data_IF_887703353905
#
_entry.id   IF_887703353905
#
_cell.length_a   1.000
_cell.length_b   1.000
_cell.length_c   1.000
_cell.angle_alpha   90.00
_cell.angle_beta   90.00
_cell.angle_gamma   90.00
#
_symmetry.space_group_name_H-M   'P 1'
#
loop_
_entity.id
_entity.type
_entity.pdbx_description
1 polymer ?
#
# COMPACT_ATOMS: atom_id res chain seq x y z
N UNK A 1 22.77 45.98 23.98
CA UNK A 1 22.75 45.52 24.92
C UNK A 1 21.51 45.19 25.67
N UNK A 2 21.64 43.47 25.23
CA UNK A 2 20.35 42.62 26.37
C UNK A 2 20.93 41.64 26.13
N UNK A 3 20.76 40.58 27.00
CA UNK A 3 21.75 39.43 27.94
C UNK A 3 21.18 38.29 27.60
N UNK A 4 21.96 37.38 27.18
CA UNK A 4 21.17 36.14 26.78
C UNK A 4 20.91 35.23 28.13
N UNK A 5 19.86 34.86 28.78
CA UNK A 5 19.66 34.02 29.66
C UNK A 5 19.37 32.52 29.03
N UNK A 6 20.17 31.75 29.28
CA UNK A 6 20.74 30.25 29.34
C UNK A 6 19.59 29.64 30.67
N UNK A 7 18.60 28.68 30.12
CA UNK A 7 17.87 27.65 31.15
C UNK A 7 17.82 26.51 30.72
N UNK A 8 18.56 25.70 31.77
CA UNK A 8 19.15 24.58 31.66
C UNK A 8 18.15 23.01 31.48
N UNK A 9 19.20 22.05 31.15
CA UNK A 9 18.40 20.88 30.55
C UNK A 9 18.13 19.98 32.16
N UNK A 10 16.95 19.92 31.70
CA UNK A 10 16.17 18.59 32.65
C UNK A 10 15.79 17.12 31.83
N UNK A 11 17.18 16.29 32.47
CA UNK A 11 17.49 14.74 31.86
C UNK A 11 16.56 13.87 32.78
N UNK A 12 15.00 13.22 32.23
CA UNK A 12 14.46 12.49 33.16
C UNK A 12 14.81 11.12 32.99
N UNK A 13 15.45 10.37 33.53
CA UNK A 13 15.46 8.80 33.53
C UNK A 13 14.72 8.27 33.29
N UNK A 14 13.67 7.43 32.23
CA UNK A 14 13.06 6.72 32.60
C UNK A 14 13.35 5.22 32.94
N UNK A 15 13.46 4.32 33.88
CA UNK A 15 13.54 3.34 34.37
C UNK A 15 12.83 2.12 33.65
N UNK A 16 13.71 1.13 32.83
CA UNK A 16 12.55 0.26 32.29
C UNK A 16 12.40 -0.71 33.39
N UNK A 17 11.05 -1.25 34.03
CA UNK A 17 10.82 -2.29 34.77
C UNK A 17 10.61 -3.56 33.60
N UNK A 18 11.30 -4.94 33.14
CA UNK A 18 11.01 -6.00 33.23
C UNK A 18 9.91 -6.77 33.71
N UNK A 19 9.38 -7.03 33.18
CA UNK A 19 7.98 -7.59 32.97
C UNK A 19 8.13 -9.03 33.03
N UNK A 20 8.03 -9.46 33.77
CA UNK A 20 8.49 -11.48 34.28
C UNK A 20 7.59 -12.55 33.36
N UNK A 21 8.65 -13.27 33.11
CA UNK A 21 8.69 -14.55 32.41
C UNK A 21 6.97 -15.49 33.03
N UNK A 22 6.14 -15.39 32.03
CA UNK A 22 5.24 -16.57 32.51
C UNK A 22 5.53 -17.36 31.60
N UNK A 23 6.28 -18.73 32.00
CA UNK A 23 6.34 -19.82 31.80
C UNK A 23 4.93 -20.94 31.20
N UNK A 24 4.49 -20.63 30.05
CA UNK A 24 3.65 -21.77 29.59
C UNK A 24 4.08 -22.69 29.25
N UNK A 25 3.72 -23.95 29.87
CA UNK A 25 4.39 -25.57 29.26
C UNK A 25 3.69 -25.78 28.25
N UNK A 26 4.47 -25.76 27.13
CA UNK A 26 4.71 -26.80 25.83
C UNK A 26 4.03 -27.64 25.82
N UNK A 27 2.81 -28.00 25.43
CA UNK A 27 2.20 -29.63 25.15
C UNK A 27 3.02 -30.18 23.80
N UNK A 28 3.64 -31.22 23.82
CA UNK A 28 4.07 -32.02 22.79
C UNK A 28 3.26 -31.78 21.37
N UNK A 29 3.41 -31.16 20.43
CA UNK A 29 3.32 -31.32 18.64
C UNK A 29 3.50 -33.08 18.98
N UNK A 30 2.74 -33.88 18.17
CA UNK A 30 3.01 -35.09 17.73
C UNK A 30 4.14 -34.68 16.88
N UNK A 31 5.46 -34.96 16.53
CA UNK A 31 6.48 -35.77 15.52
C UNK A 31 5.08 -36.68 14.46
N UNK A 32 5.77 -36.21 13.16
CA UNK A 32 5.24 -37.14 12.22
C UNK A 32 5.99 -38.13 11.37
N UNK A 33 5.62 -39.53 11.85
CA UNK A 33 6.30 -40.90 11.39
C UNK A 33 6.98 -40.69 10.12
N UNK A 34 7.89 -40.71 9.90
CA UNK A 34 8.58 -40.72 8.46
C UNK A 34 8.89 -41.80 8.07
N UNK A 35 7.86 -42.84 8.67
CA UNK A 35 8.28 -44.48 8.20
C UNK A 35 6.87 -44.57 7.97
N UNK A 36 5.91 -43.97 7.14
CA UNK A 36 4.56 -44.61 7.03
C UNK A 36 4.97 -44.73 5.18
N UNK A 37 4.42 -45.90 4.58
CA UNK A 37 5.34 -46.58 3.35
C UNK A 37 4.22 -45.54 2.18
N UNK A 38 5.24 -44.74 1.18
CA UNK A 38 4.80 -44.12 0.24
C UNK A 38 3.71 -44.64 -0.35
N UNK A 39 2.57 -44.38 -0.60
CA UNK A 39 1.53 -44.84 -1.39
C UNK A 39 1.80 -44.49 -3.00
N UNK A 40 2.43 -45.50 -3.97
CA UNK A 40 2.17 -45.40 -5.39
C UNK A 40 1.26 -44.23 -5.86
N UNK A 41 1.08 -43.26 -6.42
CA UNK A 41 0.39 -42.47 -7.04
C UNK A 41 -0.43 -43.63 -8.15
N UNK A 42 -1.77 -43.83 -8.19
CA UNK A 42 -2.57 -44.58 -9.25
C UNK A 42 -2.45 -44.04 -10.49
N UNK A 43 -1.52 -44.39 -11.30
CA UNK A 43 -1.83 -43.94 -12.59
C UNK A 43 -3.32 -44.35 -13.24
N UNK A 44 -3.94 -43.54 -13.65
CA UNK A 44 -5.03 -43.02 -14.81
C UNK A 44 -6.59 -42.21 -13.94
N UNK A 45 -5.69 -40.50 -14.26
CA UNK A 45 -7.12 -40.00 -14.57
C UNK A 45 -6.94 -39.39 -15.81
N UNK A 46 -7.20 -39.91 -16.94
CA UNK A 46 -7.19 -39.58 -18.10
C UNK A 46 -8.14 -38.11 -18.00
N UNK A 47 -7.09 -37.18 -18.07
CA UNK A 47 -8.05 -36.02 -18.41
C UNK A 47 -8.81 -36.22 -19.49
N UNK A 48 -9.95 -36.12 -19.76
CA UNK A 48 -10.70 -35.94 -21.02
C UNK A 48 -10.72 -34.59 -21.72
N UNK A 49 -9.99 -34.21 -22.92
CA UNK A 49 -9.21 -33.47 -23.64
C UNK A 49 -10.55 -32.43 -23.92
N UNK A 50 -11.84 -32.69 -23.85
CA UNK A 50 -13.17 -32.02 -24.18
C UNK A 50 -13.50 -30.96 -22.71
N UNK A 51 -12.92 -30.96 -21.79
CA UNK A 51 -12.84 -30.40 -20.27
C UNK A 51 -11.71 -29.40 -20.81
N UNK A 52 -10.87 -29.31 -21.24
CA UNK A 52 -10.17 -27.80 -21.69
C UNK A 52 -10.67 -26.54 -22.14
N UNK A 53 -11.25 -26.17 -21.06
CA UNK A 53 -12.11 -24.67 -21.14
C UNK A 53 -10.90 -24.13 -20.77
N UNK A 54 -10.06 -23.55 -21.99
CA UNK A 54 -9.42 -22.09 -21.99
C UNK A 54 -9.95 -21.66 -20.88
N UNK A 55 -9.06 -21.09 -19.65
CA UNK A 55 -9.53 -19.97 -18.60
C UNK A 55 -10.18 -18.97 -19.56
N UNK A 56 -11.40 -18.45 -19.29
CA UNK A 56 -11.35 -16.97 -19.56
C UNK A 56 -10.50 -16.34 -18.67
N UNK A 57 -9.87 -15.02 -19.44
CA UNK A 57 -8.93 -14.02 -18.25
C UNK A 57 -9.72 -14.02 -17.32
N UNK A 58 -10.00 -14.21 -15.70
CA UNK A 58 -10.64 -13.76 -15.46
C UNK A 58 -10.33 -12.05 -14.87
N UNK A 59 -11.21 -11.47 -15.78
CA UNK A 59 -11.43 -9.73 -15.37
C UNK A 59 -11.05 -9.50 -13.53
N UNK A 60 -10.00 -9.14 -13.49
CA UNK A 60 -9.82 -8.65 -11.83
C UNK A 60 -10.78 -7.26 -12.06
N UNK A 61 -12.10 -7.59 -11.24
CA UNK A 61 -12.92 -6.25 -11.12
C UNK A 61 -12.25 -5.23 -10.43
N UNK A 62 -11.26 -5.35 -9.65
CA UNK A 62 -10.33 -4.54 -8.59
C UNK A 62 -8.83 -4.06 -9.36
N UNK A 63 -8.86 -4.38 -10.26
CA UNK A 63 -7.69 -4.37 -11.04
C UNK A 63 -7.82 -2.90 -11.09
N UNK A 64 -6.75 -1.79 -10.81
CA UNK A 64 -6.83 -0.80 -10.91
C UNK A 64 -6.14 -0.10 -12.18
N UNK A 65 -6.20 0.62 -13.22
CA UNK A 65 -6.11 0.68 -14.61
C UNK A 65 -4.15 1.04 -14.93
N UNK A 66 -3.85 0.86 -16.01
CA UNK A 66 -2.55 0.83 -16.10
C UNK A 66 -2.01 2.57 -16.22
N UNK A 67 -1.35 2.54 -15.28
CA UNK A 67 -0.38 4.03 -14.88
C UNK A 67 -0.53 5.05 -16.75
N UNK A 68 -1.13 6.17 -16.21
CA UNK A 68 -0.66 7.26 -17.03
C UNK A 68 0.99 7.11 -17.87
N UNK A 69 1.32 7.04 -19.09
CA UNK A 69 2.99 7.22 -19.58
C UNK A 69 4.13 8.06 -18.48
N UNK A 70 3.18 9.19 -19.26
CA UNK A 70 3.59 10.55 -18.76
C UNK A 70 4.09 10.56 -17.31
N UNK A 71 3.07 10.82 -16.57
CA UNK A 71 2.68 10.56 -15.13
C UNK A 71 4.06 9.44 -14.17
N UNK A 72 4.27 8.54 -14.87
CA UNK A 72 4.95 7.33 -14.31
C UNK A 72 6.45 7.94 -14.49
N UNK A 73 6.79 8.27 -15.50
CA UNK A 73 8.12 8.96 -16.06
C UNK A 73 8.16 10.18 -15.04
N UNK A 74 7.40 10.58 -14.69
CA UNK A 74 7.69 11.68 -13.16
C UNK A 74 7.91 10.77 -12.44
N UNK A 75 6.93 10.11 -11.94
CA UNK A 75 7.36 9.64 -10.73
C UNK A 75 9.03 8.61 -11.01
N UNK A 76 9.45 8.32 -11.68
CA UNK A 76 10.88 7.41 -12.25
C UNK A 76 11.75 9.16 -11.86
N UNK A 77 11.51 10.17 -12.61
CA UNK A 77 12.36 11.33 -12.20
C UNK A 77 12.63 11.66 -11.05
N UNK A 78 11.26 11.67 -10.19
CA UNK A 78 11.33 12.18 -8.56
C UNK A 78 12.15 10.64 -7.93
N UNK A 79 11.94 9.76 -8.18
CA UNK A 79 12.62 8.87 -7.11
C UNK A 79 14.09 8.52 -7.71
N UNK A 80 14.53 8.95 -8.82
CA UNK A 80 16.24 9.48 -9.39
C UNK A 80 16.53 10.41 -8.56
N UNK A 81 15.97 11.55 -7.96
CA UNK A 81 16.41 12.82 -7.53
C UNK A 81 16.10 12.35 -5.88
N UNK A 82 15.05 11.89 -5.34
CA UNK A 82 14.76 11.70 -4.27
C UNK A 82 14.44 10.04 -4.13
N UNK A 83 15.50 9.02 -3.86
CA UNK A 83 15.32 8.15 -3.67
C UNK A 83 14.29 7.54 -2.11
N UNK A 84 13.51 6.47 -2.61
CA UNK A 84 12.39 5.86 -1.59
C UNK A 84 12.97 3.96 -1.62
N UNK A 85 13.47 4.09 -0.63
CA UNK A 85 14.23 2.47 -0.71
C UNK A 85 12.67 1.98 0.26
N UNK A 86 11.67 1.40 -0.10
CA UNK A 86 10.61 0.45 0.23
C UNK A 86 10.71 -0.63 -0.45
N UNK A 87 10.07 -2.08 0.14
CA UNK A 87 10.03 -2.98 -0.59
C UNK A 87 8.46 -3.48 -1.58
N UNK A 88 8.60 -3.42 -2.24
CA UNK A 88 7.67 -4.02 -3.19
C UNK A 88 6.90 -2.35 -3.81
N UNK A 89 7.68 -1.27 -3.86
CA UNK A 89 7.09 0.25 -4.31
C UNK A 89 6.39 -0.59 -6.17
N UNK A 90 5.12 -0.41 -6.42
CA UNK A 90 4.17 -0.34 -7.42
C UNK A 90 3.68 1.26 -8.05
N UNK A 91 3.70 1.38 -9.18
CA UNK A 91 2.62 2.20 -9.82
C UNK A 91 2.11 2.46 -10.79
N UNK A 92 0.57 2.44 -10.29
CA UNK A 92 -0.71 1.96 -11.09
C UNK A 92 -1.41 3.12 -11.01
N UNK A 93 -2.27 3.41 -12.10
CA UNK A 93 -3.13 4.19 -12.42
C UNK A 93 -4.11 3.76 -11.03
N UNK A 94 -4.95 4.89 -11.32
CA UNK A 94 -6.17 5.44 -9.98
C UNK A 94 -7.88 5.50 -11.40
N UNK A 95 -8.40 4.44 -10.96
CA UNK A 95 -9.55 4.91 -11.45
C UNK A 95 -10.61 6.13 -11.13
N UNK A 96 -10.75 7.15 -12.02
CA UNK A 96 -11.49 8.45 -12.32
C UNK A 96 -12.80 8.17 -12.22
N UNK A 97 -13.36 7.16 -12.42
CA UNK A 97 -15.03 6.49 -12.48
C UNK A 97 -15.37 6.17 -11.28
N UNK A 98 -14.22 5.73 -10.35
CA UNK A 98 -14.85 4.81 -9.26
C UNK A 98 -14.63 5.45 -7.97
N UNK A 99 -15.64 6.49 -7.59
CA UNK A 99 -15.18 7.26 -6.28
C UNK A 99 -14.90 6.40 -5.17
N UNK A 100 -14.75 5.01 -5.21
CA UNK A 100 -14.46 4.57 -4.10
C UNK A 100 -12.72 4.04 -4.47
N UNK A 101 -12.24 4.13 -5.26
CA UNK A 101 -10.94 4.64 -5.76
C UNK A 101 -10.46 5.87 -5.67
N UNK A 102 -10.84 6.93 -6.43
CA UNK A 102 -10.27 7.82 -6.29
C UNK A 102 -10.51 8.56 -5.03
N UNK A 103 -11.53 8.30 -4.33
CA UNK A 103 -11.65 8.97 -3.07
C UNK A 103 -10.37 8.04 -2.11
N UNK A 104 -10.34 6.72 -2.09
CA UNK A 104 -9.61 6.28 -1.45
C UNK A 104 -7.97 6.64 -1.55
N UNK A 105 -8.10 6.60 -2.74
CA UNK A 105 -5.95 6.59 -3.01
C UNK A 105 -5.62 7.60 -3.02
N UNK A 106 -6.76 9.07 -3.37
CA UNK A 106 -5.96 9.95 -3.45
C UNK A 106 -6.75 11.45 -3.14
N UNK A 107 -8.27 10.88 -1.85
CA UNK A 107 -8.35 11.96 -1.27
C UNK A 107 -9.79 13.05 -2.45
N UNK A 108 -9.95 12.49 -3.81
CA UNK A 108 -10.67 13.58 -4.65
C UNK A 108 -11.80 12.89 -4.09
N UNK A 109 -12.70 13.96 -4.14
CA UNK A 109 -14.31 13.95 -4.26
C UNK A 109 -15.44 13.95 -5.58
N UNK A 110 -16.27 13.52 -5.63
CA UNK A 110 -17.38 13.59 -6.63
C UNK A 110 -17.45 15.33 -7.22
N UNK A 111 -17.34 16.18 -6.47
CA UNK A 111 -17.19 17.32 -6.56
C UNK A 111 -15.90 18.06 -7.79
N UNK A 112 -14.81 17.27 -7.36
CA UNK A 112 -13.85 17.75 -8.10
C UNK A 112 -12.85 16.71 -8.86
N UNK A 113 -13.01 15.64 -9.01
CA UNK A 113 -12.30 14.68 -9.77
C UNK A 113 -12.74 14.92 -10.91
N UNK A 114 -14.10 15.55 -11.81
CA UNK A 114 -13.91 15.90 -13.00
C UNK A 114 -12.76 17.02 -13.78
N UNK A 115 -12.23 17.63 -13.11
CA UNK A 115 -10.80 18.34 -12.90
C UNK A 115 -9.98 17.70 -13.13
N UNK A 116 -9.56 16.47 -12.72
CA UNK A 116 -8.50 15.63 -13.22
C UNK A 116 -8.79 14.93 -14.27
N UNK A 117 -7.19 14.79 -15.40
CA UNK A 117 -7.06 14.45 -16.64
C UNK A 117 -6.76 12.96 -16.48
N UNK A 118 -5.68 12.67 -15.83
CA UNK A 118 -5.13 11.56 -15.37
C UNK A 118 -4.78 11.73 -13.88
N UNK A 119 -4.15 10.09 -13.23
CA UNK A 119 -3.52 9.91 -12.20
C UNK A 119 -2.83 8.74 -12.25
N UNK A 120 -2.08 9.08 -10.97
CA UNK A 120 -1.04 7.49 -10.81
C UNK A 120 -0.86 7.73 -9.37
N UNK A 121 -0.35 6.46 -8.54
CA UNK A 121 -0.22 6.48 -7.08
C UNK A 121 0.87 5.10 -7.44
N UNK A 122 2.10 5.82 -6.80
CA UNK A 122 3.03 4.97 -6.30
C UNK A 122 3.52 4.68 -4.80
N UNK A 123 3.00 3.46 -4.25
CA UNK A 123 2.94 3.37 -2.99
C UNK A 123 3.40 1.61 -3.05
N UNK A 124 4.29 1.09 -1.74
CA UNK A 124 4.20 -0.31 -1.22
C UNK A 124 2.94 -0.88 -1.19
N UNK A 125 3.21 -2.51 -2.40
CA UNK A 125 2.02 -3.15 -2.06
C UNK A 125 1.50 -3.57 -1.20
N UNK A 126 2.57 -3.45 0.42
CA UNK A 126 2.19 -3.46 1.18
C UNK A 126 1.63 -2.72 2.63
N UNK A 127 0.27 -2.66 2.86
CA UNK A 127 0.02 -1.49 4.00
C UNK A 127 0.34 -1.25 5.05
N UNK A 128 1.54 -1.86 5.53
CA UNK A 128 2.41 -1.99 6.48
C UNK A 128 3.37 -0.83 6.65
N UNK A 129 3.60 0.17 5.25
CA UNK A 129 4.53 1.40 5.38
C UNK A 129 3.54 2.11 5.07
N UNK A 130 3.84 3.37 5.71
CA UNK A 130 2.78 4.09 5.37
C UNK A 130 3.48 5.52 4.48
N UNK A 131 3.27 5.32 3.40
CA UNK A 131 4.13 5.88 2.04
C UNK A 131 3.19 5.97 0.95
N UNK A 132 2.93 7.27 0.15
CA UNK A 132 1.95 7.13 -1.15
C UNK A 132 2.69 8.39 -2.03
N UNK A 133 3.06 8.05 -3.11
CA UNK A 133 3.16 9.32 -3.79
C UNK A 133 2.36 9.23 -5.33
N UNK A 134 1.19 10.42 -4.86
CA UNK A 134 0.22 10.56 -6.28
C UNK A 134 0.51 11.72 -6.60
N UNK A 135 0.87 11.56 -8.00
CA UNK A 135 0.71 12.71 -9.02
C UNK A 135 -0.64 12.69 -9.85
N UNK A 136 -1.14 14.08 -9.98
CA UNK A 136 -2.34 14.40 -10.90
C UNK A 136 -2.35 15.23 -12.06
N UNK A 137 -2.71 15.13 -13.41
CA UNK A 137 -2.65 15.44 -14.75
C UNK A 137 -4.08 16.65 -14.31
N UNK A 138 -3.91 17.69 -14.22
CA UNK A 138 -5.30 18.63 -13.66
C UNK A 138 -5.55 18.96 -15.59
N UNK A 139 -6.80 19.31 -15.60
CA UNK A 139 -7.35 20.15 -16.86
C UNK A 139 -6.88 21.10 -16.97
N UNK A 140 -6.94 21.93 -15.81
CA UNK A 140 -6.97 23.84 -15.13
C UNK A 140 -5.95 23.79 -14.34
N UNK A 141 -4.47 24.28 -14.62
CA UNK A 141 -3.78 24.66 -13.64
C UNK A 141 -4.53 25.69 -12.68
N UNK A 142 -5.44 26.12 -12.28
CA UNK A 142 -6.26 27.05 -11.84
C UNK A 142 -6.75 26.17 -10.46
N UNK A 143 -6.72 25.20 -10.80
CA UNK A 143 -7.68 24.19 -9.83
C UNK A 143 -6.49 23.90 -8.63
N UNK A 144 -5.35 23.49 -8.88
CA UNK A 144 -4.29 23.06 -8.72
C UNK A 144 -4.32 23.41 -6.97
N UNK A 145 -5.15 24.29 -6.23
CA UNK A 145 -4.61 24.54 -4.67
C UNK A 145 -6.08 23.72 -4.47
N UNK A 146 -7.34 24.20 -4.89
CA UNK A 146 -8.48 23.41 -4.51
C UNK A 146 -8.01 22.01 -4.39
N UNK A 147 -7.91 21.35 -5.36
CA UNK A 147 -7.53 19.98 -5.30
C UNK A 147 -6.52 19.46 -4.34
N UNK A 148 -5.53 19.83 -3.89
CA UNK A 148 -4.52 20.12 -2.70
C UNK A 148 -5.13 19.87 -1.84
N UNK A 149 -5.69 20.57 -1.54
CA UNK A 149 -6.52 20.97 -0.04
C UNK A 149 -7.54 20.05 0.19
N UNK A 150 -8.26 19.52 -1.23
CA UNK A 150 -9.07 18.21 -0.75
C UNK A 150 -8.82 17.00 -0.76
N UNK A 151 -7.40 17.24 -1.43
CA UNK A 151 -6.73 15.51 -0.94
C UNK A 151 -6.20 15.74 0.26
N UNK A 152 -5.84 16.50 1.13
CA UNK A 152 -5.30 16.47 2.31
C UNK A 152 -6.59 16.53 3.33
N UNK A 153 -7.75 16.71 2.85
CA UNK A 153 -8.78 16.80 3.97
C UNK A 153 -9.33 15.61 4.00
N UNK A 154 -9.73 14.53 3.24
CA UNK A 154 -10.15 13.31 2.42
C UNK A 154 -8.89 12.24 2.23
N UNK A 155 -8.00 12.13 2.64
CA UNK A 155 -6.87 11.23 2.46
C UNK A 155 -7.54 10.72 3.43
N UNK A 156 -7.61 9.27 3.31
CA UNK A 156 -7.83 8.17 4.48
C UNK A 156 -6.69 7.86 4.76
N UNK A 157 -6.76 7.84 6.38
CA UNK A 157 -5.45 7.32 7.16
C UNK A 157 -5.47 5.73 7.05
N UNK A 158 -6.43 5.40 7.22
CA UNK A 158 -6.91 4.08 7.37
C UNK A 158 -6.28 3.21 6.38
N UNK A 159 -5.81 3.89 5.51
CA UNK A 159 -4.77 3.20 3.96
C UNK A 159 -3.79 2.89 4.59
N UNK A 160 -3.27 3.02 5.89
CA UNK A 160 -2.40 2.72 6.46
C UNK A 160 -2.04 1.98 7.66
N UNK A 161 -1.98 0.30 7.98
CA UNK A 161 -2.63 -0.58 9.51
C UNK A 161 -1.42 0.07 9.97
N UNK A 162 -0.30 0.75 10.33
CA UNK A 162 1.10 1.00 10.91
C UNK A 162 0.21 2.16 11.60
N UNK A 163 -0.57 3.13 11.00
CA UNK A 163 -1.07 4.30 11.92
C UNK A 163 -2.12 4.27 12.61
N UNK A 164 -2.96 3.37 12.48
CA UNK A 164 -4.12 3.16 14.04
C UNK A 164 -3.92 2.47 14.96
N UNK A 165 -2.47 2.54 14.90
CA UNK A 165 -2.03 1.33 15.90
C UNK A 165 -2.02 2.27 17.46
#
# INVERSE_FOLDING_TARGET
MKKLTLTAALLAALALTACGNKTTEATPTPTPDLNAPATTPEEGMEIDPEFSVDPEPEIDENAQPAPDAELSDMVDAIYKIQPVELMGMETTGIDLTDETWYGYLAGLTANNVGKVDAAVISEPMTGSQAYSLVLLRLRDKADAREIADSMEENISMRKWVCVEA
#
